data_IF_959570840868
#
_entry.id   IF_959570840868
#
_cell.length_a   1.000
_cell.length_b   1.000
_cell.length_c   1.000
_cell.angle_alpha   90.00
_cell.angle_beta   90.00
_cell.angle_gamma   90.00
#
_symmetry.space_group_name_H-M   'P 1'
#
loop_
_entity.id
_entity.type
_entity.pdbx_description
1 polymer ?
#
# COMPACT_ATOMS: atom_id res chain seq x y z
N UNK A 1 11.59 -34.14 14.30
CA UNK A 1 10.63 -33.82 14.02
C UNK A 1 10.64 -32.11 15.18
N UNK A 2 10.95 -31.40 14.38
CA UNK A 2 11.00 -29.80 14.84
C UNK A 2 9.56 -29.44 14.71
N UNK A 3 9.02 -29.13 15.52
CA UNK A 3 7.62 -28.13 16.00
C UNK A 3 7.73 -26.74 15.98
N UNK A 4 7.14 -26.90 14.80
CA UNK A 4 7.40 -24.88 14.69
C UNK A 4 6.53 -24.61 14.77
N UNK A 5 6.49 -23.32 16.15
CA UNK A 5 5.84 -22.56 16.60
C UNK A 5 5.04 -22.20 15.71
N UNK A 6 3.46 -22.10 16.76
CA UNK A 6 2.55 -21.75 16.14
C UNK A 6 2.90 -19.74 16.21
N UNK A 7 2.28 -19.23 14.85
CA UNK A 7 2.39 -18.13 14.26
C UNK A 7 1.05 -17.52 14.75
N UNK A 8 2.04 -16.55 15.76
CA UNK A 8 0.94 -15.34 16.51
C UNK A 8 -0.57 -14.78 16.20
N UNK A 9 -1.46 -15.54 16.32
CA UNK A 9 -2.96 -14.81 15.42
C UNK A 9 -3.01 -13.50 15.89
N UNK A 10 -2.93 -12.77 14.86
CA UNK A 10 -3.01 -11.25 14.94
C UNK A 10 -4.13 -10.67 15.28
N UNK A 11 -4.45 -10.31 17.03
CA UNK A 11 -5.20 -9.67 17.18
C UNK A 11 -6.10 -8.72 16.44
N UNK A 12 -7.27 -8.95 15.83
CA UNK A 12 -7.99 -8.02 14.72
C UNK A 12 -8.12 -7.99 13.62
N UNK A 13 -8.29 -9.31 13.33
CA UNK A 13 -8.74 -9.22 11.88
C UNK A 13 -10.28 -9.85 11.93
N UNK A 14 -11.06 -9.32 11.59
CA UNK A 14 -12.40 -8.71 11.40
C UNK A 14 -12.82 -10.06 10.59
N UNK A 15 -14.06 -11.05 11.28
CA UNK A 15 -14.90 -12.19 10.59
C UNK A 15 -14.94 -11.77 9.29
N UNK A 16 -15.40 -12.76 8.64
CA UNK A 16 -15.60 -12.33 6.87
C UNK A 16 -17.33 -11.69 7.20
N UNK A 17 -17.88 -12.26 8.25
CA UNK A 17 -19.36 -11.61 8.75
C UNK A 17 -19.17 -10.08 8.88
N UNK A 18 -18.01 -9.74 9.84
CA UNK A 18 -18.05 -8.55 9.47
C UNK A 18 -17.10 -7.72 8.56
N UNK A 19 -16.10 -8.25 7.56
CA UNK A 19 -15.95 -7.97 6.47
C UNK A 19 -17.03 -7.49 5.76
N UNK A 20 -17.79 -8.42 5.20
CA UNK A 20 -19.03 -8.09 4.16
C UNK A 20 -20.10 -6.99 4.85
N UNK A 21 -20.25 -6.82 5.97
CA UNK A 21 -20.75 -5.32 6.52
C UNK A 21 -19.87 -4.23 6.88
N UNK A 22 -18.89 -4.31 5.92
CA UNK A 22 -17.97 -3.22 5.79
C UNK A 22 -18.31 -2.84 4.62
N UNK A 23 -18.23 -0.72 4.69
CA UNK A 23 -18.65 0.28 3.74
C UNK A 23 -17.59 0.19 3.10
N UNK A 24 -17.45 -0.30 2.02
CA UNK A 24 -16.80 -0.41 0.76
C UNK A 24 -16.72 0.60 0.00
N UNK A 25 -17.57 1.84 0.62
CA UNK A 25 -17.33 3.13 0.01
C UNK A 25 -15.78 3.95 0.06
N UNK A 26 -15.59 3.75 1.20
CA UNK A 26 -13.91 4.14 1.84
C UNK A 26 -13.05 3.29 1.47
N UNK A 27 -12.93 2.35 0.47
CA UNK A 27 -11.98 1.52 0.20
C UNK A 27 -12.27 0.23 0.71
N UNK A 28 -11.12 -0.55 -0.26
CA UNK A 28 -11.64 -1.84 0.06
C UNK A 28 -10.25 -2.74 0.94
N UNK A 29 -9.34 -2.39 1.23
CA UNK A 29 -7.87 -3.03 2.63
C UNK A 29 -8.34 -1.86 3.27
N UNK A 30 -8.55 -2.83 4.37
CA UNK A 30 -8.75 -2.37 5.69
C UNK A 30 -7.13 -1.49 6.46
N UNK A 31 -7.16 -0.09 6.84
CA UNK A 31 -6.02 0.76 7.06
C UNK A 31 -6.09 0.03 8.52
N UNK A 32 -4.44 -0.66 8.96
CA UNK A 32 -4.47 -0.64 10.46
C UNK A 32 -3.28 0.26 10.77
N UNK A 33 -3.68 0.96 11.67
CA UNK A 33 -2.51 1.85 12.56
C UNK A 33 -1.83 1.54 12.88
N UNK A 34 -1.80 0.45 13.77
CA UNK A 34 -0.67 -0.26 14.43
C UNK A 34 0.18 -1.02 13.45
N UNK A 35 0.04 -1.29 11.76
CA UNK A 35 1.14 -1.49 11.32
C UNK A 35 1.94 -0.40 11.01
N UNK A 36 1.29 0.78 10.68
CA UNK A 36 1.82 2.24 10.33
C UNK A 36 2.88 2.37 11.73
N UNK A 37 2.30 2.56 12.70
CA UNK A 37 3.20 2.54 13.87
C UNK A 37 4.40 1.89 13.85
N UNK A 38 4.38 0.44 13.90
CA UNK A 38 5.43 -0.32 13.61
C UNK A 38 6.29 -0.25 12.67
N UNK A 39 5.88 -0.02 11.55
CA UNK A 39 6.61 0.98 10.37
C UNK A 39 7.65 1.67 10.84
N UNK A 40 7.15 2.64 11.48
CA UNK A 40 7.83 4.13 11.96
C UNK A 40 8.79 3.82 13.01
N UNK A 41 8.15 2.81 13.77
CA UNK A 41 9.23 2.26 14.69
C UNK A 41 10.86 2.28 14.05
N UNK A 42 9.80 0.80 13.04
CA UNK A 42 11.41 -0.05 12.18
C UNK A 42 12.30 1.05 11.37
N UNK A 43 11.19 2.02 11.01
CA UNK A 43 12.25 2.83 9.70
C UNK A 43 12.94 3.37 10.66
N UNK A 44 12.66 4.15 12.31
CA UNK A 44 13.67 5.24 12.70
C UNK A 44 15.04 4.08 13.39
N UNK A 45 14.66 2.73 13.77
CA UNK A 45 15.85 2.47 14.23
C UNK A 45 16.47 1.83 12.54
N UNK A 46 16.04 1.65 11.44
CA UNK A 46 17.37 1.92 10.68
C UNK A 46 17.74 3.07 10.27
N UNK A 47 17.37 3.89 10.54
CA UNK A 47 18.21 5.36 10.33
C UNK A 47 19.20 5.71 11.50
N UNK A 48 18.78 4.98 12.47
CA UNK A 48 19.51 5.11 13.82
C UNK A 48 20.98 3.92 13.35
N UNK A 49 21.07 2.83 12.08
CA UNK A 49 21.81 2.08 12.56
C UNK A 49 21.31 0.73 13.27
N UNK A 50 20.57 0.34 13.47
CA UNK A 50 20.21 -0.66 14.24
C UNK A 50 19.72 -1.76 14.13
N UNK A 51 19.83 -1.62 12.19
CA UNK A 51 19.70 -2.69 11.75
C UNK A 51 20.46 -3.48 11.65
N UNK A 52 20.58 -4.88 11.86
CA UNK A 52 21.07 -6.35 11.19
C UNK A 52 21.93 -6.43 10.20
N UNK A 53 20.97 -5.95 8.72
CA UNK A 53 21.52 -5.46 7.33
C UNK A 53 20.44 -4.49 6.88
N UNK A 54 21.28 -3.94 5.62
CA UNK A 54 20.40 -2.99 4.56
C UNK A 54 20.03 -4.24 4.14
N UNK A 55 19.84 -5.19 3.84
CA UNK A 55 18.82 -6.26 2.72
C UNK A 55 17.44 -7.18 3.30
N UNK A 56 17.95 -7.35 4.81
CA UNK A 56 16.74 -7.01 5.80
C UNK A 56 15.78 -6.04 5.59
N UNK A 57 15.91 -4.85 6.12
CA UNK A 57 15.54 -3.60 5.53
C UNK A 57 14.70 -3.64 4.49
N UNK A 58 15.45 -3.64 3.43
CA UNK A 58 14.79 -3.94 2.00
C UNK A 58 13.32 -4.79 2.07
N UNK A 59 13.99 -5.90 2.24
CA UNK A 59 12.52 -7.29 2.18
C UNK A 59 11.32 -6.57 3.07
N UNK A 60 11.85 -5.90 4.28
CA UNK A 60 10.47 -5.86 5.55
C UNK A 60 9.90 -4.04 4.83
N UNK A 61 10.96 -3.34 4.23
CA UNK A 61 9.73 -2.35 3.36
C UNK A 61 9.06 -2.26 2.36
N UNK A 62 9.61 -3.79 1.73
CA UNK A 62 9.29 -3.72 0.11
C UNK A 62 7.77 -4.30 0.30
N UNK A 63 7.75 -5.15 1.13
CA UNK A 63 6.14 -5.84 1.68
C UNK A 63 5.30 -4.45 1.84
N UNK A 64 5.56 -3.25 2.20
CA UNK A 64 4.47 -2.33 3.07
C UNK A 64 4.95 -1.22 1.46
N UNK A 65 5.45 -1.68 0.62
CA UNK A 65 5.39 -0.36 -0.78
C UNK A 65 5.97 0.52 -0.46
N UNK A 66 7.26 0.57 0.25
CA UNK A 66 8.36 1.27 0.15
C UNK A 66 9.78 0.82 -0.41
N UNK A 67 9.88 1.54 -1.50
CA UNK A 67 10.79 0.92 -2.32
C UNK A 67 11.87 2.19 -2.66
N UNK A 68 13.58 1.69 -2.37
CA UNK A 68 14.24 2.44 -2.28
C UNK A 68 14.63 2.75 -3.62
N UNK A 69 14.95 3.95 -3.73
CA UNK A 69 15.53 4.75 -5.35
C UNK A 69 17.07 5.04 -5.69
N UNK A 70 17.68 4.92 -6.59
CA UNK A 70 18.89 5.42 -6.84
C UNK A 70 19.19 6.66 -6.39
N UNK A 71 18.58 7.49 -5.57
CA UNK A 71 19.17 8.80 -5.16
C UNK A 71 19.20 8.11 -3.31
N UNK A 72 20.37 8.35 -2.57
CA UNK A 72 20.18 8.32 -1.55
C UNK A 72 18.78 9.19 -0.48
N UNK A 73 17.91 8.41 0.63
CA UNK A 73 17.77 8.99 1.63
C UNK A 73 16.30 8.51 1.02
N UNK A 74 15.89 8.27 -0.42
CA UNK A 74 14.41 8.76 -0.75
C UNK A 74 13.93 7.73 -1.55
N UNK A 75 12.30 7.29 -1.12
CA UNK A 75 11.79 6.02 -1.65
C UNK A 75 10.72 6.66 -2.39
N UNK A 76 10.28 5.48 -3.17
CA UNK A 76 9.54 5.29 -4.00
C UNK A 76 8.13 4.39 -3.39
N UNK A 77 7.11 5.45 -3.02
CA UNK A 77 5.75 5.13 -2.18
C UNK A 77 5.40 4.19 -3.23
N UNK A 78 4.76 2.79 -3.29
CA UNK A 78 3.32 2.41 -4.34
C UNK A 78 2.05 2.44 -3.58
N UNK A 79 1.19 2.72 -3.90
CA UNK A 79 -0.51 2.50 -3.88
C UNK A 79 -1.56 1.83 -4.75
N UNK A 80 -1.88 1.06 -3.30
CA UNK A 80 -3.12 0.07 -4.45
C UNK A 80 -4.05 0.66 -4.88
N UNK A 81 -4.22 0.33 -5.51
CA UNK A 81 -5.89 0.99 -6.64
C UNK A 81 -6.72 0.00 -7.10
N UNK A 82 -7.41 -0.94 -6.73
CA UNK A 82 -8.14 -2.57 -6.70
C UNK A 82 -9.04 -1.51 -7.88
N UNK A 83 -9.02 -2.41 -8.93
CA UNK A 83 -9.98 -1.78 -10.09
C UNK A 83 -9.88 -0.39 -10.67
N UNK A 84 -8.72 -0.04 -10.50
CA UNK A 84 -8.37 1.53 -10.90
C UNK A 84 -9.04 2.44 -10.68
N UNK A 85 -9.90 2.10 -9.49
CA UNK A 85 -11.06 3.17 -9.41
C UNK A 85 -10.95 4.06 -7.84
N UNK A 86 -11.14 5.26 -8.14
CA UNK A 86 -10.86 5.78 -6.54
C UNK A 86 -11.90 7.49 -6.55
N UNK A 87 -12.38 7.34 -5.14
CA UNK A 87 -13.34 8.31 -4.46
C UNK A 87 -12.45 9.76 -4.65
N UNK A 88 -13.53 10.67 -4.79
CA UNK A 88 -12.84 12.01 -4.63
C UNK A 88 -12.27 12.69 -3.64
N UNK A 89 -12.73 12.05 -2.03
CA UNK A 89 -11.79 12.05 -0.72
C UNK A 89 -10.54 11.48 -0.82
N UNK A 90 -10.60 9.79 -1.78
CA UNK A 90 -8.80 9.53 -1.82
C UNK A 90 -7.91 10.36 -3.04
N UNK A 91 -8.58 11.01 -3.99
CA UNK A 91 -7.87 11.83 -4.68
C UNK A 91 -7.61 13.02 -4.48
N UNK A 92 -8.29 13.38 -2.91
CA UNK A 92 -8.16 14.84 -2.06
C UNK A 92 -6.72 14.62 -1.42
N UNK A 93 -6.77 13.23 -0.77
CA UNK A 93 -5.68 12.62 -0.02
C UNK A 93 -4.08 12.23 -0.40
N UNK A 94 -5.01 12.06 -1.76
CA UNK A 94 -3.46 11.75 -3.12
C UNK A 94 -2.76 13.35 -3.35
N UNK A 95 -4.14 14.34 -3.46
CA UNK A 95 -3.26 15.92 -3.85
C UNK A 95 -2.65 16.25 -2.38
N UNK A 96 -3.03 16.03 -1.34
CA UNK A 96 -2.73 16.58 0.24
C UNK A 96 -1.06 16.09 0.32
N UNK A 97 -0.64 14.94 0.17
CA UNK A 97 0.18 14.08 0.13
C UNK A 97 1.27 14.12 -0.68
N UNK A 98 1.44 14.42 -2.37
CA UNK A 98 1.97 14.92 -3.07
C UNK A 98 2.14 16.56 -3.48
N UNK A 99 1.29 16.99 -1.99
CA UNK A 99 1.74 18.51 -2.27
C UNK A 99 2.67 18.74 -1.05
N UNK A 100 2.61 17.78 0.22
CA UNK A 100 3.58 17.80 1.47
C UNK A 100 4.78 17.37 1.19
N UNK A 101 4.91 15.65 0.32
CA UNK A 101 5.69 14.76 0.67
C UNK A 101 6.68 14.65 -0.77
N UNK A 102 5.77 14.92 -1.64
CA UNK A 102 6.42 14.83 -3.34
C UNK A 102 6.92 15.97 -3.47
N UNK A 103 8.50 16.36 -3.47
CA UNK A 103 9.40 16.96 -4.27
C UNK A 103 9.37 17.83 -5.36
N UNK A 104 8.44 16.36 -6.41
CA UNK A 104 8.08 17.00 -8.22
C UNK A 104 6.54 17.21 -8.17
N UNK A 105 5.62 17.44 -6.67
CA UNK A 105 4.13 17.59 -6.79
C UNK A 105 3.78 17.19 -7.58
N UNK A 106 3.90 15.38 -7.92
CA UNK A 106 3.05 14.82 -9.08
C UNK A 106 3.14 13.11 -8.67
N UNK A 107 2.05 12.37 -8.80
CA UNK A 107 2.39 11.04 -8.79
C UNK A 107 2.39 10.35 -10.30
N UNK A 108 2.35 9.02 -10.61
CA UNK A 108 2.81 8.22 -11.35
C UNK A 108 1.31 7.34 -11.52
N UNK A 109 0.90 6.98 -12.61
CA UNK A 109 -0.11 6.15 -13.03
C UNK A 109 0.41 4.69 -13.61
N UNK A 110 0.27 3.82 -12.90
CA UNK A 110 1.06 2.47 -13.34
C UNK A 110 0.11 1.79 -14.57
N UNK A 111 0.66 0.98 -15.45
CA UNK A 111 -0.47 -0.02 -16.24
C UNK A 111 -0.91 -0.86 -15.56
N UNK A 112 -1.19 -1.29 -14.28
CA UNK A 112 -1.81 -1.82 -13.10
C UNK A 112 -2.31 -1.38 -12.38
N UNK A 113 -2.83 0.08 -12.98
CA UNK A 113 -3.98 0.85 -11.98
C UNK A 113 -3.28 1.29 -10.69
N UNK A 114 -2.10 0.98 -10.10
CA UNK A 114 -1.37 1.54 -9.22
C UNK A 114 -1.50 2.75 -9.42
N UNK A 115 -0.76 3.78 -8.09
CA UNK A 115 -0.59 5.23 -8.13
C UNK A 115 1.36 4.97 -7.37
N UNK A 116 2.26 5.72 -7.98
CA UNK A 116 3.82 5.85 -7.53
C UNK A 116 3.47 7.17 -7.05
N UNK A 117 4.39 7.65 -6.05
CA UNK A 117 4.73 8.37 -5.00
C UNK A 117 6.62 9.06 -5.27
N UNK A 118 7.14 9.36 -6.13
CA UNK A 118 8.68 9.42 -5.68
C UNK A 118 9.34 10.63 -4.71
N UNK A 119 10.33 10.30 -4.42
CA UNK A 119 10.97 10.67 -3.40
C UNK A 119 10.60 11.90 -2.24
N UNK A 120 9.93 10.37 -1.90
CA UNK A 120 9.86 10.71 -0.39
C UNK A 120 10.35 10.44 0.03
N UNK A 121 11.03 11.29 1.49
CA UNK A 121 11.90 10.38 2.39
C UNK A 121 11.70 9.47 3.47
N UNK A 122 12.28 8.64 3.95
CA UNK A 122 12.12 7.13 4.71
C UNK A 122 11.26 7.97 5.71
N UNK A 123 11.49 8.77 6.66
CA UNK A 123 11.07 9.66 7.78
C UNK A 123 9.54 10.05 7.55
N UNK A 124 9.24 10.73 6.47
CA UNK A 124 8.24 11.23 5.80
C UNK A 124 7.22 9.51 5.65
N UNK A 125 6.90 8.30 4.81
CA UNK A 125 6.78 7.61 5.00
C UNK A 125 5.63 6.82 6.30
N UNK A 126 5.78 7.08 6.63
CA UNK A 126 4.76 6.41 7.95
C UNK A 126 3.47 7.74 8.01
N UNK A 127 3.66 9.43 8.02
CA UNK A 127 2.73 10.05 7.87
C UNK A 127 2.43 9.84 6.57
N UNK A 128 2.51 9.72 5.04
CA UNK A 128 1.87 9.26 4.14
C UNK A 128 0.98 8.22 4.33
N UNK A 129 1.38 7.35 4.21
CA UNK A 129 0.51 5.67 5.12
C UNK A 129 -0.34 6.03 5.63
N UNK A 130 -0.40 7.39 6.88
CA UNK A 130 -1.36 7.63 7.38
C UNK A 130 -2.81 8.60 6.66
N UNK A 131 -2.18 9.60 6.18
CA UNK A 131 -3.01 10.50 5.29
C UNK A 131 -3.66 9.35 4.50
N UNK A 132 -2.77 8.61 3.47
CA UNK A 132 -3.28 7.24 2.96
C UNK A 132 -4.83 6.78 3.37
N UNK A 133 -4.16 5.89 4.62
CA UNK A 133 -4.91 4.79 5.19
C UNK A 133 -6.32 5.35 5.92
N UNK A 134 -6.17 6.56 5.89
CA UNK A 134 -7.59 7.52 6.65
C UNK A 134 -8.52 7.75 5.39
N UNK A 135 -8.38 7.94 3.96
CA UNK A 135 -8.95 8.01 2.75
C UNK A 135 -9.40 6.33 2.33
N UNK A 136 -8.73 5.32 3.40
CA UNK A 136 -8.90 4.13 2.72
C UNK A 136 -8.23 3.55 1.85
N UNK A 137 -7.08 3.94 1.34
CA UNK A 137 -6.15 3.52 0.63
C UNK A 137 -4.40 2.72 1.68
N UNK A 138 -4.08 1.88 1.30
CA UNK A 138 -3.16 0.87 1.63
C UNK A 138 -2.05 1.50 0.60
N UNK A 139 -0.44 1.02 1.10
CA UNK A 139 1.02 0.84 0.39
C UNK A 139 0.84 -1.01 0.86
N UNK A 140 0.32 -1.63 1.85
CA UNK A 140 0.89 -2.92 2.02
C UNK A 140 0.97 -3.67 0.79
N UNK A 141 1.36 -4.61 0.33
CA UNK A 141 1.74 -5.80 -0.58
C UNK A 141 1.42 -4.84 -2.40
N UNK A 142 2.09 -3.44 -1.78
CA UNK A 142 2.00 -3.08 -3.34
C UNK A 142 3.37 -2.99 -3.88
N UNK A 143 4.44 -3.47 -3.22
CA UNK A 143 5.55 -3.94 -4.20
C UNK A 143 6.20 -5.11 -3.49
N UNK A 144 7.32 -5.74 -4.06
CA UNK A 144 8.02 -6.92 -3.83
C UNK A 144 7.02 -8.42 -4.31
N UNK A 145 8.04 -9.18 -3.71
CA UNK A 145 7.10 -10.74 -4.69
C UNK A 145 5.85 -10.86 -3.48
N UNK A 146 4.58 -10.08 -3.79
CA UNK A 146 3.37 -10.46 -3.41
C UNK A 146 2.22 -10.53 -4.21
N UNK A 147 0.65 -10.37 -3.45
CA UNK A 147 -0.24 -10.72 -4.66
C UNK A 147 -0.30 -9.19 -5.41
N UNK A 148 -0.15 -9.37 -7.08
CA UNK A 148 -0.62 -7.82 -7.29
C UNK A 148 -1.80 -7.15 -7.54
N UNK A 149 -2.21 -5.90 -7.72
CA UNK A 149 -3.07 -5.41 -8.09
C UNK A 149 -3.91 -5.84 -8.75
N UNK A 150 -5.62 -5.55 -8.61
CA UNK A 150 -6.65 -6.48 -9.26
C UNK A 150 -6.86 -5.44 -10.57
N UNK A 151 -6.95 -5.23 -11.90
CA UNK A 151 -6.85 -4.43 -12.50
C UNK A 151 -8.62 -4.62 -12.83
N UNK A 152 -9.31 -3.95 -13.30
CA UNK A 152 -10.16 -3.79 -13.88
C UNK A 152 -10.46 -3.15 -15.38
N UNK A 153 -11.60 -2.93 -16.11
CA UNK A 153 -11.35 -2.55 -17.22
C UNK A 153 -12.21 -1.21 -17.03
N UNK A 154 -11.69 -0.51 -17.49
CA UNK A 154 -11.80 1.43 -17.17
C UNK A 154 -13.36 1.42 -17.59
N UNK A 155 -14.01 0.69 -18.86
CA UNK A 155 -15.25 0.57 -19.09
C UNK A 155 -16.53 0.21 -18.16
N UNK A 156 -15.91 -0.23 -17.33
CA UNK A 156 -16.34 -0.74 -15.89
C UNK A 156 -17.59 -0.15 -15.59
N UNK A 157 -19.04 -0.77 -15.22
CA UNK A 157 -19.77 -0.19 -15.03
C UNK A 157 -20.68 0.94 -16.71
N UNK A 158 -19.96 1.02 -17.71
CA UNK A 158 -20.57 1.81 -18.75
C UNK A 158 -20.85 0.54 -19.75
N UNK A 159 -20.15 -0.25 -19.62
CA UNK A 159 -20.29 -1.37 -20.74
C UNK A 159 -21.33 -2.78 -19.94
N UNK A 160 -22.12 -3.12 -21.07
CA UNK A 160 -23.28 -3.91 -20.11
C UNK A 160 -22.55 -5.42 -20.10
N UNK A 161 -21.71 -5.65 -20.42
CA UNK A 161 -20.82 -7.18 -20.08
C UNK A 161 -19.51 -6.76 -18.83
N UNK A 162 -19.12 -5.52 -18.94
CA UNK A 162 -17.57 -5.50 -17.92
C UNK A 162 -17.35 -5.49 -16.62
N UNK A 163 -18.38 -6.37 -16.09
CA UNK A 163 -18.27 -6.23 -14.83
C UNK A 163 -18.71 -7.99 -14.51
N UNK A 164 -18.40 -8.81 -15.12
CA UNK A 164 -19.07 -10.23 -14.90
C UNK A 164 -17.77 -11.19 -14.78
N UNK A 165 -16.58 -10.59 -15.33
CA UNK A 165 -15.39 -11.04 -15.22
C UNK A 165 -14.32 -10.03 -15.06
N UNK A 166 -13.88 -10.25 -13.72
CA UNK A 166 -12.74 -9.84 -12.52
C UNK A 166 -11.62 -11.42 -13.12
N UNK A 167 -10.72 -11.03 -14.38
CA UNK A 167 -9.85 -11.70 -14.43
C UNK A 167 -9.01 -11.69 -13.68
N UNK A 168 -8.49 -12.18 -12.87
CA UNK A 168 -7.41 -12.50 -11.37
C UNK A 168 -6.61 -12.68 -12.72
N UNK A 169 -5.72 -12.58 -12.49
CA UNK A 169 -3.64 -13.07 -13.43
C UNK A 169 -3.62 -14.43 -12.77
N UNK A 170 -3.92 -14.66 -13.51
CA UNK A 170 -3.38 -16.27 -13.59
C UNK A 170 -1.73 -16.34 -13.92
N UNK A 171 -1.17 -17.15 -13.32
CA UNK A 171 0.07 -17.19 -12.99
C UNK A 171 0.66 -17.54 -14.63
N UNK A 172 1.72 -16.61 -15.26
CA UNK A 172 2.10 -16.67 -16.29
C UNK A 172 3.56 -17.71 -15.64
#
# INVERSE_FOLDING_TARGET
>A
MTTRAPVPIVRGVKTIEEKLKMDYSKGVLPYIPEEVDDFETEATRYLNGEWPSEAEFIMYRLVRGVYGQRQPDVQMMRIKVPGGAMTADQMDAFGELVSKYAPLKKGHVTTRENIQVHFVKLDDTPHVMRILGEAGLVTREACGNTVRNVAGDPLSGVKPVSYTHLTLPTKA
#
